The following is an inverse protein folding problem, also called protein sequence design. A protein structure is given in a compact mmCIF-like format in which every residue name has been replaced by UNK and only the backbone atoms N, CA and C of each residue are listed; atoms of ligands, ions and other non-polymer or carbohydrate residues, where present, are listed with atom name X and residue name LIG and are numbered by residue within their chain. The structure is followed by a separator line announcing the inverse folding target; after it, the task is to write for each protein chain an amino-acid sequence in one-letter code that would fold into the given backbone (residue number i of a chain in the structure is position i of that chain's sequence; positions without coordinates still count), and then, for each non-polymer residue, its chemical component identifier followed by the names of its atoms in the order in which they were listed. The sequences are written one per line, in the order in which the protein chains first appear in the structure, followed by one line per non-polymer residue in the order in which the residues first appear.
data_IF_802183449300
#
_entry.id   IF_802183449300
#
_cell.length_a   1.000
_cell.length_b   1.000
_cell.length_c   1.000
_cell.angle_alpha   90.00
_cell.angle_beta   90.00
_cell.angle_gamma   90.00
#
_symmetry.space_group_name_H-M   'P 1'
#
loop_
_entity.id
_entity.type
_entity.pdbx_description
1 polymer ?
#
# COMPACT_ATOMS: atom_id res chain seq x y z
N UNK A 1 -30.40 23.42 44.50
CA UNK A 1 -29.06 22.08 43.85
C UNK A 1 -28.52 21.02 44.85
N UNK A 2 -28.08 21.91 46.13
CA UNK A 2 -27.58 20.79 46.85
C UNK A 2 -28.97 19.71 47.52
N UNK A 3 -30.14 20.60 47.84
CA UNK A 3 -31.34 19.93 48.52
C UNK A 3 -32.19 18.87 47.20
N UNK A 4 -32.21 19.50 46.36
CA UNK A 4 -32.64 18.56 44.32
C UNK A 4 -31.74 17.44 44.82
N UNK A 5 -30.09 17.45 44.58
CA UNK A 5 -29.29 16.25 44.62
C UNK A 5 -29.49 15.29 46.01
N UNK A 6 -29.87 15.70 46.85
CA UNK A 6 -30.38 14.81 48.03
C UNK A 6 -31.04 14.70 47.93
N UNK A 7 -32.42 14.97 47.42
CA UNK A 7 -33.54 14.52 47.05
C UNK A 7 -33.90 13.39 46.19
N UNK A 8 -33.21 13.33 44.95
CA UNK A 8 -32.93 12.95 44.06
C UNK A 8 -32.28 11.63 44.40
N UNK A 9 -30.94 11.46 45.11
CA UNK A 9 -30.33 10.50 46.07
C UNK A 9 -30.98 9.75 47.00
N UNK A 10 -32.29 10.29 47.56
CA UNK A 10 -33.32 9.70 48.92
C UNK A 10 -34.21 9.37 47.69
N UNK A 11 -34.83 9.70 46.63
CA UNK A 11 -35.80 8.74 45.83
C UNK A 11 -34.96 7.65 45.25
N UNK A 12 -33.85 7.45 45.10
CA UNK A 12 -33.18 6.77 44.53
C UNK A 12 -32.80 5.66 45.39
N UNK A 13 -32.97 5.56 46.77
CA UNK A 13 -33.10 4.53 47.61
C UNK A 13 -34.40 3.70 47.83
N UNK A 14 -35.69 4.54 47.49
CA UNK A 14 -36.83 3.96 47.77
C UNK A 14 -37.02 3.21 46.59
N UNK A 15 -36.23 2.14 45.47
CA UNK A 15 -36.52 1.82 44.30
C UNK A 15 -37.55 1.11 44.31
N UNK A 16 -38.86 1.44 43.74
CA UNK A 16 -40.53 0.84 43.94
C UNK A 16 -39.64 -0.38 43.11
N UNK A 17 -40.67 -1.66 42.91
CA UNK A 17 -40.39 -2.70 42.20
C UNK A 17 -40.55 -2.64 40.81
N UNK A 18 -41.64 -1.32 40.70
CA UNK A 18 -41.45 -1.24 39.30
C UNK A 18 -40.67 -0.33 38.65
N UNK A 19 -39.72 0.73 39.56
CA UNK A 19 -38.65 0.78 38.70
C UNK A 19 -37.71 0.45 38.55
N UNK A 20 -37.22 -0.79 39.74
CA UNK A 20 -36.54 -1.55 39.71
C UNK A 20 -36.60 -2.28 38.18
N UNK A 21 -37.56 -2.98 37.94
CA UNK A 21 -38.03 -4.09 36.67
C UNK A 21 -37.55 -3.25 35.47
N UNK A 22 -37.97 -1.85 35.48
CA UNK A 22 -37.59 -0.67 34.21
C UNK A 22 -36.63 -0.52 33.58
N UNK A 23 -35.64 -0.32 34.92
CA UNK A 23 -34.63 0.22 34.94
C UNK A 23 -33.44 -1.29 34.37
N UNK A 24 -34.01 -2.69 34.62
CA UNK A 24 -33.57 -3.47 34.34
C UNK A 24 -33.77 -4.44 32.96
N UNK A 25 -34.79 -3.70 32.61
CA UNK A 25 -35.39 -4.08 31.47
C UNK A 25 -34.72 -3.39 30.67
N UNK A 26 -34.91 -1.70 30.76
CA UNK A 26 -34.01 -1.26 29.91
C UNK A 26 -32.77 -1.32 29.80
N UNK A 27 -31.54 -1.75 30.68
CA UNK A 27 -30.10 -1.69 30.84
C UNK A 27 -30.24 -3.27 29.95
N UNK A 28 -30.91 -3.87 30.14
CA UNK A 28 -31.00 -5.44 29.06
C UNK A 28 -31.01 -5.54 27.60
N UNK A 29 -31.89 -4.63 27.42
CA UNK A 29 -32.59 -4.23 25.94
C UNK A 29 -31.17 -3.29 25.50
N UNK A 30 -30.45 -2.17 26.22
CA UNK A 30 -29.75 -1.88 25.76
C UNK A 30 -28.46 -2.13 25.33
N UNK A 31 -28.18 -3.29 26.54
CA UNK A 31 -26.74 -4.28 26.03
C UNK A 31 -26.95 -5.24 25.19
N UNK A 32 -28.32 -5.88 25.03
CA UNK A 32 -28.54 -6.74 23.47
C UNK A 32 -28.60 -6.31 22.41
N UNK A 33 -28.97 -4.79 22.36
CA UNK A 33 -28.82 -3.84 21.41
C UNK A 33 -27.65 -3.47 20.75
N UNK A 34 -26.51 -3.04 22.01
CA UNK A 34 -25.15 -2.99 21.72
C UNK A 34 -24.44 -4.28 21.21
N UNK A 35 -24.53 -5.65 21.51
CA UNK A 35 -24.05 -6.85 20.99
C UNK A 35 -24.80 -7.16 19.56
N UNK A 36 -25.87 -6.83 19.08
CA UNK A 36 -26.62 -7.06 17.88
C UNK A 36 -26.00 -5.82 17.14
N UNK A 37 -25.64 -4.71 17.64
CA UNK A 37 -24.95 -3.85 16.14
C UNK A 37 -23.80 -4.10 16.37
N UNK A 38 -23.03 -4.11 17.46
CA UNK A 38 -21.45 -4.86 17.06
C UNK A 38 -21.11 -6.00 16.51
N UNK A 39 -22.20 -7.07 16.52
CA UNK A 39 -21.98 -8.28 15.36
C UNK A 39 -22.57 -7.88 14.02
N UNK A 40 -23.35 -7.11 13.39
CA UNK A 40 -23.77 -6.66 12.65
C UNK A 40 -22.64 -5.09 11.84
N UNK A 41 -22.18 -4.86 12.60
CA UNK A 41 -20.84 -3.90 11.99
C UNK A 41 -19.40 -4.63 11.92
N UNK A 42 -19.71 -6.16 12.77
CA UNK A 42 -18.19 -7.16 12.57
C UNK A 42 -18.46 -7.84 11.13
N UNK A 43 -19.85 -7.78 10.97
CA UNK A 43 -20.21 -9.04 9.33
C UNK A 43 -19.73 -8.29 8.37
N UNK A 44 -19.68 -6.53 8.33
CA UNK A 44 -19.25 -5.67 7.32
C UNK A 44 -17.46 -6.15 7.21
N UNK A 45 -17.08 -6.52 8.14
CA UNK A 45 -15.33 -6.94 7.98
C UNK A 45 -15.55 -8.45 7.12
N UNK A 46 -14.98 -8.44 6.44
CA UNK A 46 -14.54 -10.00 5.86
C UNK A 46 -13.30 -10.90 6.90
N UNK A 47 -14.24 -11.99 6.83
CA UNK A 47 -13.33 -12.88 7.86
C UNK A 47 -11.97 -13.86 6.99
N UNK A 48 -12.42 -13.80 5.57
CA UNK A 48 -11.58 -14.50 4.86
C UNK A 48 -11.10 -13.55 3.51
N UNK A 49 -9.77 -13.76 3.58
CA UNK A 49 -9.12 -13.14 2.36
C UNK A 49 -8.72 -14.25 1.51
N UNK A 50 -9.03 -14.66 0.32
CA UNK A 50 -8.69 -15.43 -0.73
C UNK A 50 -7.60 -14.74 -1.73
N UNK A 51 -7.12 -13.95 -0.98
CA UNK A 51 -6.12 -12.91 -2.00
C UNK A 51 -4.59 -13.52 -1.86
N UNK A 52 -3.70 -13.92 -2.63
CA UNK A 52 -2.31 -13.99 -2.18
C UNK A 52 -1.63 -13.65 -1.25
N UNK A 53 -0.70 -14.50 -0.43
CA UNK A 53 0.15 -13.85 0.60
C UNK A 53 0.97 -12.83 -0.19
N UNK A 54 0.73 -11.62 0.75
CA UNK A 54 1.39 -10.62 0.23
C UNK A 54 3.07 -10.82 1.05
N UNK A 55 3.47 -12.07 1.52
CA UNK A 55 4.63 -12.05 1.48
C UNK A 55 5.13 -13.57 0.48
N UNK A 56 5.85 -13.41 -0.19
CA UNK A 56 5.85 -14.76 -1.18
C UNK A 56 7.52 -15.18 -1.52
N UNK A 57 7.86 -16.14 -2.14
CA UNK A 57 9.36 -16.45 -2.60
C UNK A 57 9.21 -16.13 -4.50
N UNK A 58 9.66 -15.39 -5.23
CA UNK A 58 9.67 -15.63 -6.70
C UNK A 58 10.05 -17.09 -6.82
N UNK A 59 9.28 -17.76 -7.87
CA UNK A 59 9.25 -19.20 -8.46
C UNK A 59 10.04 -19.33 -9.31
N UNK A 60 10.62 -20.22 -8.96
CA UNK A 60 11.82 -21.33 -10.19
C UNK A 60 12.83 -20.35 -10.25
N UNK A 61 13.98 -20.01 -10.86
CA UNK A 61 14.87 -19.50 -11.47
C UNK A 61 14.82 -17.69 -10.79
N UNK A 62 13.10 -16.77 -11.01
CA UNK A 62 13.62 -15.99 -10.33
C UNK A 62 14.02 -16.19 -8.37
N UNK A 63 13.76 -17.19 -7.95
CA UNK A 63 13.84 -17.14 -6.68
C UNK A 63 15.44 -17.13 -6.40
N UNK A 64 16.57 -16.89 -7.29
CA UNK A 64 17.62 -16.51 -7.08
C UNK A 64 18.08 -14.99 -7.65
N UNK A 65 19.06 -14.83 -6.27
CA UNK A 65 19.62 -13.08 -6.84
C UNK A 65 20.77 -12.84 -8.01
N UNK A 66 21.28 -14.54 -7.94
CA UNK A 66 22.33 -14.63 -8.93
C UNK A 66 21.58 -14.58 -10.19
N UNK A 67 20.35 -14.72 -10.56
CA UNK A 67 19.50 -14.79 -11.52
C UNK A 67 19.08 -13.30 -12.09
N UNK A 68 19.64 -12.27 -11.78
CA UNK A 68 19.51 -10.56 -12.06
C UNK A 68 20.65 -9.99 -12.19
N UNK A 69 20.75 -9.87 -13.51
CA UNK A 69 22.28 -9.17 -13.76
C UNK A 69 21.80 -7.00 -13.42
N UNK A 70 22.91 -7.00 -12.93
CA UNK A 70 22.83 -5.53 -12.35
C UNK A 70 22.52 -4.26 -13.84
N UNK A 71 21.50 -3.55 -13.44
CA UNK A 71 20.77 -2.64 -14.28
C UNK A 71 19.28 -3.53 -14.53
N UNK A 72 18.95 -4.98 -14.14
CA UNK A 72 17.76 -4.98 -14.40
C UNK A 72 16.18 -5.26 -13.73
N UNK A 73 15.73 -5.08 -14.77
CA UNK A 73 14.24 -4.89 -14.35
C UNK A 73 13.12 -6.12 -14.42
N UNK A 74 12.74 -6.96 -13.17
CA UNK A 74 11.99 -8.11 -13.77
C UNK A 74 10.39 -7.55 -12.93
N UNK A 75 9.74 -7.22 -14.15
CA UNK A 75 8.12 -7.64 -13.85
C UNK A 75 7.36 -8.80 -13.40
N UNK A 76 7.32 -8.90 -11.79
CA UNK A 76 6.18 -9.70 -11.69
C UNK A 76 4.71 -9.22 -11.43
N UNK A 77 3.63 -9.02 -13.02
CA UNK A 77 2.86 -8.42 -13.13
C UNK A 77 1.73 -9.17 -12.08
N UNK A 78 1.26 -10.59 -12.02
CA UNK A 78 0.62 -11.49 -11.29
C UNK A 78 0.60 -10.94 -9.72
N UNK A 79 2.03 -10.54 -9.33
CA UNK A 79 2.10 -10.52 -8.05
C UNK A 79 1.89 -8.74 -7.96
N UNK A 80 1.84 -7.94 -8.90
CA UNK A 80 2.02 -6.83 -9.03
C UNK A 80 3.43 -6.24 -8.37
N UNK A 81 4.57 -7.02 -8.43
CA UNK A 81 5.70 -6.07 -8.23
C UNK A 81 7.07 -6.41 -9.19
N UNK A 82 7.90 -4.91 -9.16
CA UNK A 82 8.76 -5.31 -9.67
C UNK A 82 9.99 -5.83 -8.92
N UNK A 83 11.16 -6.17 -9.28
CA UNK A 83 11.76 -6.63 -8.24
C UNK A 83 13.54 -5.80 -9.78
N UNK A 84 13.90 -4.60 -9.51
CA UNK A 84 15.26 -4.24 -9.56
C UNK A 84 16.84 -4.53 -8.77
N UNK A 85 17.72 -5.09 -10.29
CA UNK A 85 18.98 -4.82 -9.15
C UNK A 85 19.70 -3.85 -10.00
N UNK A 86 20.33 -2.65 -8.83
CA UNK A 86 21.55 -1.74 -9.23
C UNK A 86 22.75 -2.08 -8.86
N UNK A 87 23.88 -1.46 -8.60
CA UNK A 87 25.10 -1.66 -8.32
C UNK A 87 24.67 -1.68 -6.73
N UNK A 88 24.21 -1.33 -6.00
CA UNK A 88 23.82 -0.66 -5.03
C UNK A 88 23.52 -2.03 -3.91
N UNK A 89 22.83 -2.97 -4.71
CA UNK A 89 21.61 -3.43 -4.50
C UNK A 89 20.19 -4.15 -5.21
N UNK A 90 19.51 -4.87 -4.53
CA UNK A 90 17.89 -5.07 -4.67
C UNK A 90 17.05 -4.28 -4.08
N UNK A 91 16.10 -3.99 -4.99
CA UNK A 91 15.10 -3.36 -4.55
C UNK A 91 13.59 -3.67 -4.97
N UNK A 92 12.34 -4.03 -4.18
CA UNK A 92 11.52 -4.18 -4.71
C UNK A 92 10.13 -3.00 -4.68
N UNK A 93 9.59 -2.63 -5.69
CA UNK A 93 8.41 -1.81 -6.03
C UNK A 93 6.77 -2.45 -6.06
N UNK A 94 5.90 -2.03 -5.12
CA UNK A 94 4.75 -2.32 -5.77
C UNK A 94 4.16 -1.50 -6.86
N UNK A 95 3.61 -2.12 -7.90
CA UNK A 95 3.24 -1.79 -9.09
C UNK A 95 1.53 -1.54 -8.91
N UNK A 96 1.73 -0.63 -8.00
CA UNK A 96 0.45 -0.23 -7.71
C UNK A 96 0.36 1.53 -7.95
N UNK A 97 -0.52 1.76 -8.74
CA UNK A 97 -0.66 3.20 -9.10
C UNK A 97 -0.87 4.27 -8.03
N UNK A 98 -0.16 5.55 -7.62
CA UNK A 98 -0.53 5.75 -6.43
C UNK A 98 -1.61 6.63 -6.49
N UNK A 99 -2.30 7.06 -8.13
CA UNK A 99 -3.85 8.13 -8.45
C UNK A 99 -4.49 7.11 -7.81
N UNK A 100 -4.83 5.96 -8.49
CA UNK A 100 -6.12 5.15 -7.95
C UNK A 100 -6.08 3.58 -8.07
N UNK A 101 -4.78 2.95 -7.75
CA UNK A 101 -5.04 1.46 -8.04
C UNK A 101 -4.26 0.83 -8.96
N UNK A 102 -4.40 1.37 -10.35
CA UNK A 102 -4.32 0.54 -11.31
C UNK A 102 -2.66 0.15 -11.43
N UNK A 103 -2.76 -1.62 -11.93
CA UNK A 103 -0.90 -1.75 -12.57
C UNK A 103 -0.54 -1.14 -13.71
N UNK A 104 0.60 -0.01 -13.38
CA UNK A 104 1.33 0.30 -14.74
C UNK A 104 2.16 -0.41 -14.89
N UNK A 105 2.56 -0.18 -16.09
CA UNK A 105 3.55 -1.22 -17.09
C UNK A 105 4.88 -0.50 -17.47
N UNK A 106 5.83 -1.89 -17.40
CA UNK A 106 7.31 -1.08 -17.55
C UNK A 106 7.30 -0.93 -19.30
N UNK A 107 7.84 0.20 -19.71
CA UNK A 107 8.53 0.18 -20.82
C UNK A 107 9.75 0.53 -21.10
N UNK A 108 10.61 0.31 -21.81
CA UNK A 108 12.09 0.75 -22.41
C UNK A 108 12.00 2.64 -22.82
N UNK A 109 10.98 3.76 -23.09
CA UNK A 109 10.83 4.28 -23.18
C UNK A 109 9.72 4.59 -22.85
N UNK A 110 9.59 5.58 -21.50
CA UNK A 110 8.82 6.37 -21.30
C UNK A 110 8.17 7.99 -21.33
N UNK A 111 9.11 8.44 -22.15
CA UNK A 111 9.67 10.38 -21.98
C UNK A 111 9.56 10.74 -23.43
N UNK A 112 9.97 9.96 -24.20
CA UNK A 112 10.25 10.50 -25.80
C UNK A 112 8.99 11.31 -26.00
N UNK A 113 7.52 10.70 -26.55
CA UNK A 113 6.17 11.19 -26.84
C UNK A 113 5.64 12.60 -26.01
N UNK A 114 6.80 12.54 -24.30
CA UNK A 114 6.82 14.07 -23.44
C UNK A 114 7.71 15.51 -24.26
N UNK A 115 8.72 14.89 -24.36
CA UNK A 115 9.94 15.73 -24.57
C UNK A 115 9.47 16.14 -26.33
N UNK A 116 9.08 15.28 -27.37
CA UNK A 116 8.37 15.79 -28.56
C UNK A 116 7.57 16.88 -28.62
N UNK A 117 6.60 16.57 -27.87
CA UNK A 117 5.37 17.71 -27.06
C UNK A 117 5.61 19.11 -26.16
N UNK A 118 7.22 19.00 -26.12
CA UNK A 118 7.76 19.97 -25.58
C UNK A 118 7.04 20.13 -24.11
N UNK A 119 6.70 18.63 -23.64
CA UNK A 119 6.99 18.80 -22.22
C UNK A 119 8.14 19.03 -20.99
N UNK A 120 8.34 19.52 -19.89
CA UNK A 120 9.30 19.65 -19.35
C UNK A 120 9.25 18.40 -17.99
N UNK A 121 9.95 17.74 -18.19
CA UNK A 121 9.80 16.42 -17.33
C UNK A 121 11.31 17.13 -15.94
N UNK A 122 10.54 16.45 -14.92
CA UNK A 122 11.66 16.75 -13.86
C UNK A 122 13.29 16.04 -14.05
N UNK A 123 14.12 16.51 -13.61
CA UNK A 123 15.39 15.55 -13.49
C UNK A 123 15.42 14.24 -12.35
N UNK A 124 15.19 12.79 -12.80
CA UNK A 124 15.12 11.62 -11.79
C UNK A 124 16.37 12.10 -10.61
N UNK A 125 15.43 12.03 -9.02
CA UNK A 125 15.90 12.04 -8.08
C UNK A 125 16.82 11.26 -7.68
N UNK A 126 17.09 9.83 -7.89
CA UNK A 126 17.64 9.07 -6.93
C UNK A 126 18.94 9.15 -8.41
N UNK A 127 18.35 8.89 -9.96
CA UNK A 127 19.65 8.40 -10.75
C UNK A 127 20.20 9.32 -11.65
N UNK A 128 19.58 11.08 -11.18
CA UNK A 128 20.18 12.14 -12.10
C UNK A 128 20.07 12.51 -13.46
N UNK A 129 19.01 11.20 -13.90
CA UNK A 129 18.58 10.70 -15.53
C UNK A 129 17.65 11.87 -15.95
N UNK A 130 17.89 12.83 -16.68
CA UNK A 130 16.88 13.22 -17.26
C UNK A 130 16.67 13.72 -18.90
N UNK A 131 15.25 13.53 -19.20
CA UNK A 131 15.15 13.23 -20.74
C UNK A 131 15.47 14.66 -21.48
N UNK A 132 16.00 14.21 -22.28
CA UNK A 132 16.25 15.88 -23.43
C UNK A 132 15.68 15.43 -24.68
N UNK A 133 15.92 16.64 -25.29
CA UNK A 133 15.63 16.72 -26.92
C UNK A 133 17.14 15.65 -27.46
N UNK A 134 18.30 15.53 -27.11
CA UNK A 134 19.10 14.63 -27.35
C UNK A 134 19.28 13.55 -26.94
N UNK A 135 18.36 13.18 -25.83
CA UNK A 135 18.17 11.64 -25.60
C UNK A 135 16.88 12.21 -24.78
N UNK A 136 16.06 11.45 -25.72
CA UNK A 136 14.08 11.91 -25.21
C UNK A 136 13.89 10.59 -24.26
N UNK A 137 14.51 9.00 -24.47
CA UNK A 137 13.89 7.95 -24.34
C UNK A 137 14.27 7.68 -22.81
N UNK A 138 13.37 7.45 -22.09
CA UNK A 138 14.16 6.63 -20.31
C UNK A 138 12.82 5.64 -19.92
N UNK A 139 13.89 4.37 -19.17
CA UNK A 139 13.02 3.51 -18.85
C UNK A 139 12.36 4.16 -17.79
N UNK A 140 10.96 3.06 -18.00
CA UNK A 140 9.83 3.69 -16.22
C UNK A 140 8.72 2.62 -16.80
N UNK A 141 7.65 3.48 -16.12
CA UNK A 141 6.45 3.09 -16.06
C UNK A 141 5.48 3.72 -16.55
N UNK A 142 4.78 3.58 -17.69
CA UNK A 142 3.46 4.16 -17.88
C UNK A 142 2.28 3.46 -17.26
N UNK A 143 1.09 4.15 -16.56
CA UNK A 143 -0.35 4.08 -16.06
C UNK A 143 -1.11 3.70 -17.14
N UNK A 144 -1.97 2.98 -17.64
CA UNK A 144 -2.67 2.91 -18.85
C UNK A 144 -4.29 4.17 -18.34
N UNK A 145 -4.62 3.74 -17.34
CA UNK A 145 -5.43 4.29 -16.64
C UNK A 145 -6.05 6.01 -16.95
N UNK A 146 -4.78 6.93 -16.17
CA UNK A 146 -4.92 8.19 -16.76
C UNK A 146 -3.30 8.45 -17.05
N UNK A 147 -2.96 7.98 -17.34
CA UNK A 147 -1.24 8.39 -18.41
C UNK A 147 -0.49 9.03 -17.14
N UNK A 148 -0.26 8.37 -15.80
CA UNK A 148 0.67 8.93 -14.62
C UNK A 148 1.90 7.86 -15.31
N UNK A 149 2.98 8.67 -14.92
CA UNK A 149 4.45 7.91 -15.54
C UNK A 149 5.22 8.37 -14.63
N UNK A 150 6.09 7.42 -14.39
CA UNK A 150 7.17 7.19 -13.15
C UNK A 150 8.43 6.56 -13.84
N UNK A 151 9.56 7.06 -13.51
CA UNK A 151 10.68 6.74 -13.44
C UNK A 151 10.86 5.08 -13.11
N UNK A 152 12.02 4.60 -13.34
CA UNK A 152 12.26 2.90 -12.91
C UNK A 152 12.07 2.56 -11.78
N UNK A 153 12.95 3.82 -10.96
CA UNK A 153 13.27 3.66 -9.70
C UNK A 153 11.29 3.73 -8.93
N UNK A 154 10.34 4.45 -9.72
CA UNK A 154 9.23 4.41 -8.79
C UNK A 154 8.87 5.96 -8.63
N UNK A 155 9.51 6.76 -8.75
CA UNK A 155 9.42 8.63 -9.12
C UNK A 155 8.71 8.74 -9.86
N UNK A 156 7.20 9.66 -9.60
CA UNK A 156 6.59 9.68 -10.00
C UNK A 156 6.75 11.39 -11.06
N UNK A 157 6.55 11.65 -12.69
CA UNK A 157 6.83 12.90 -12.66
C UNK A 157 5.91 13.56 -14.13
N UNK A 158 5.00 12.47 -13.87
CA UNK A 158 3.81 13.15 -15.33
C UNK A 158 2.69 12.44 -14.85
N UNK A 159 1.59 13.33 -15.25
CA UNK A 159 0.13 12.61 -15.24
C UNK A 159 -0.71 13.06 -13.54
N UNK A 160 -1.63 11.81 -13.10
CA UNK A 160 -2.14 12.89 -12.20
C UNK A 160 -1.58 11.81 -10.48
N UNK A 161 -0.89 11.17 -10.72
CA UNK A 161 0.04 10.26 -9.43
C UNK A 161 0.21 11.24 -8.64
N UNK A 162 0.16 11.49 -6.96
CA UNK A 162 0.43 12.67 -6.52
C UNK A 162 2.01 12.35 -5.56
N UNK A 163 2.28 11.38 -5.53
CA UNK A 163 3.49 10.64 -5.12
C UNK A 163 4.16 9.30 -5.62
N UNK A 164 5.54 8.76 -5.36
CA UNK A 164 6.35 7.94 -5.82
C UNK A 164 5.11 6.45 -5.29
N UNK A 165 5.59 5.42 -6.47
CA UNK A 165 5.13 4.03 -6.00
C UNK A 165 5.81 3.44 -4.82
N UNK A 166 5.17 2.47 -4.02
CA UNK A 166 5.91 2.31 -2.46
C UNK A 166 6.70 1.42 -3.11
N UNK A 167 8.14 1.27 -2.40
CA UNK A 167 8.69 0.29 -2.06
C UNK A 167 8.37 -0.82 -1.16
N UNK A 168 8.68 -2.14 -1.34
CA UNK A 168 8.28 -3.17 -0.64
C UNK A 168 10.02 -3.68 -0.07
N UNK A 169 9.45 -4.53 0.97
CA UNK A 169 10.99 -5.36 1.94
C UNK A 169 11.09 -6.30 0.80
N UNK A 170 12.37 -6.11 1.08
CA UNK A 170 13.28 -7.53 0.41
C UNK A 170 14.80 -8.05 1.02
N UNK A 171 13.81 -9.37 1.03
CA UNK A 171 15.62 -10.12 2.50
C UNK A 171 15.77 -11.67 1.33
N UNK A 172 16.92 -11.73 1.53
CA UNK A 172 17.00 -13.30 1.93
C UNK A 172 16.97 -14.02 2.44
N UNK A 173 15.69 -14.65 2.18
CA UNK A 173 15.46 -16.01 2.94
C UNK A 173 16.65 -17.27 3.27
N UNK A 174 16.80 -18.04 4.02
CA UNK A 174 17.73 -18.99 4.57
C UNK A 174 18.36 -19.67 4.01
N UNK A 175 17.20 -20.35 2.98
CA UNK A 175 17.55 -20.98 1.35
C UNK A 175 18.69 -20.21 0.24
N UNK A 176 18.76 -19.21 0.67
CA UNK A 176 19.51 -18.45 -0.54
C UNK A 176 18.10 -17.66 -1.88
N UNK A 177 16.93 -17.89 -1.54
CA UNK A 177 16.03 -17.07 -2.22
C UNK A 177 15.63 -16.08 -1.63
N UNK A 178 15.27 -14.84 -3.16
CA UNK A 178 14.51 -13.89 -2.20
C UNK A 178 13.63 -14.06 -1.94
N UNK A 179 13.33 -13.53 -1.12
CA UNK A 179 11.77 -13.09 -0.17
C UNK A 179 11.44 -11.75 -0.20
N UNK A 180 10.33 -11.90 -0.64
CA UNK A 180 9.37 -10.18 -0.88
C UNK A 180 8.56 -10.43 -0.10
N UNK A 181 7.93 -8.80 0.96
CA UNK A 181 7.04 -8.88 1.23
C UNK A 181 6.11 -7.74 1.25
N UNK A 182 4.85 -7.63 0.45
CA UNK A 182 3.94 -6.03 0.03
C UNK A 182 3.51 -5.77 0.94
N UNK A 183 3.57 -6.46 2.34
CA UNK A 183 2.84 -5.67 3.05
C UNK A 183 3.66 -4.98 4.24
N UNK A 184 4.71 -4.45 3.61
CA UNK A 184 6.05 -4.27 4.30
C UNK A 184 6.27 -2.79 3.50
N UNK A 185 6.17 -1.74 3.71
CA UNK A 185 6.49 -0.77 3.05
C UNK A 185 7.74 -0.50 3.74
N UNK A 186 8.97 0.32 2.71
CA UNK A 186 10.38 0.38 2.63
C UNK A 186 10.58 1.74 2.79
N UNK A 187 11.91 2.46 3.11
CA UNK A 187 11.84 3.94 2.60
C UNK A 187 12.56 3.46 1.42
N UNK A 188 12.28 4.87 0.21
CA UNK A 188 12.71 4.61 -1.10
C UNK A 188 14.22 4.46 -1.36
N UNK A 189 14.95 4.94 -0.17
CA UNK A 189 16.56 4.33 -0.64
C UNK A 189 16.82 3.02 0.18
N UNK A 190 15.63 2.09 0.17
CA UNK A 190 16.03 1.06 0.65
C UNK A 190 16.68 -0.09 -0.15
N UNK A 191 17.86 -0.78 -0.09
CA UNK A 191 18.45 -1.46 -1.05
C UNK A 191 19.06 -2.86 -0.03
N UNK A 192 18.61 -4.08 -0.60
CA UNK A 192 19.01 -5.11 0.03
C UNK A 192 20.45 -5.51 -0.54
N UNK A 193 21.53 -5.87 0.13
CA UNK A 193 22.79 -5.80 -0.16
C UNK A 193 22.75 -7.61 -0.26
N UNK A 194 23.50 -7.54 -1.79
CA UNK A 194 23.29 -9.09 -1.56
C UNK A 194 24.48 -9.30 -2.73
#
# INVERSE_FOLDING_TARGET
MAADFKRLVEDSREMTRRSFLAIAGWVGFSVASAIALFQSVKFIQPNATYEDPPAFKPVGALGFPSNYAVGSTTVLIDKRVVINRDQDGFYAISLICTHLGCTPRYFPDVTSDLVLAGTQISKDPDTGQQATKANPALPGFKCPCHGSRYFRDADNFFGPAPRPMDRVHVELAKDGRLFIDRSIVVDHKFRLKA
#
